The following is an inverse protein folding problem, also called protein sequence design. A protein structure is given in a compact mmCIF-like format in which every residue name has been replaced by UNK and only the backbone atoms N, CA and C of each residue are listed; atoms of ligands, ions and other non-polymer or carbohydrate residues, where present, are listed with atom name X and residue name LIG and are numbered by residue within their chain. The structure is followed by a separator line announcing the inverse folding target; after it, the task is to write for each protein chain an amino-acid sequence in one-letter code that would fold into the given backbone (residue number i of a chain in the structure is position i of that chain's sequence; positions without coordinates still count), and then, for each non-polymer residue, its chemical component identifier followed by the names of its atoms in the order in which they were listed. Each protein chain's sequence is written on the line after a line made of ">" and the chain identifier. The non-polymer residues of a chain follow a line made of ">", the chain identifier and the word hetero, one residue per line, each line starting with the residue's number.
data_IF_148966219267
#
_entry.id   IF_148966219267
#
_cell.length_a   1.000
_cell.length_b   1.000
_cell.length_c   1.000
_cell.angle_alpha   90.00
_cell.angle_beta   90.00
_cell.angle_gamma   90.00
#
_symmetry.space_group_name_H-M   'P 1'
#
loop_
_entity.id
_entity.type
_entity.pdbx_description
1 polymer ?
#
# COMPACT_ATOMS: atom_id res chain seq x y z
N UNK A 1 28.70 -0.18 5.21
CA UNK A 1 28.52 -0.90 6.49
C UNK A 1 27.90 -1.20 6.31
N UNK A 2 26.93 -2.63 6.75
CA UNK A 2 25.62 -3.48 6.51
C UNK A 2 24.39 -2.79 7.44
N UNK A 3 22.83 -2.43 7.38
CA UNK A 3 22.51 -1.77 8.78
C UNK A 3 22.68 -3.05 9.64
N UNK A 4 22.41 -2.98 10.71
CA UNK A 4 21.43 -3.86 12.02
C UNK A 4 20.53 -4.60 11.49
N UNK A 5 20.12 -5.83 12.06
CA UNK A 5 19.22 -6.15 11.97
C UNK A 5 17.70 -6.10 11.88
N UNK A 6 17.26 -5.73 13.31
CA UNK A 6 16.07 -4.82 13.24
C UNK A 6 15.75 -4.03 12.72
N UNK A 7 16.86 -3.01 11.87
CA UNK A 7 16.26 -2.04 10.68
C UNK A 7 15.84 -2.83 9.97
N UNK A 8 16.50 -3.73 9.24
CA UNK A 8 16.03 -4.55 7.92
C UNK A 8 15.10 -4.91 8.16
N UNK A 9 15.00 -5.59 9.08
CA UNK A 9 13.08 -5.53 9.53
C UNK A 9 12.38 -5.26 9.46
N UNK A 10 11.98 -3.41 9.81
CA UNK A 10 11.26 -2.32 9.64
C UNK A 10 11.33 -2.26 8.37
N UNK A 11 12.16 -2.13 7.59
CA UNK A 11 12.28 -1.96 6.07
C UNK A 11 11.33 -3.04 5.20
N UNK A 12 11.29 -4.75 5.75
CA UNK A 12 10.74 -5.85 5.48
C UNK A 12 9.40 -5.34 5.71
N UNK A 13 8.84 -4.97 6.98
CA UNK A 13 7.40 -4.75 7.39
C UNK A 13 7.06 -3.54 6.20
N UNK A 14 7.44 -2.48 6.10
CA UNK A 14 6.94 -1.50 5.36
C UNK A 14 6.65 -1.92 3.93
N UNK A 15 7.64 -3.31 3.55
CA UNK A 15 7.49 -3.79 2.08
C UNK A 15 6.17 -4.45 2.03
N UNK A 16 5.59 -4.99 3.10
CA UNK A 16 4.92 -5.99 3.16
C UNK A 16 3.58 -5.14 3.43
N UNK A 17 3.63 -3.62 4.53
CA UNK A 17 2.59 -3.05 3.82
C UNK A 17 2.04 -2.35 2.90
N UNK A 18 2.97 -1.63 2.30
CA UNK A 18 3.07 -1.42 1.11
C UNK A 18 2.02 -2.41 -0.10
N UNK A 19 2.46 -3.71 -0.47
CA UNK A 19 1.59 -4.96 -0.98
C UNK A 19 0.11 -4.99 -0.33
N UNK A 20 -0.10 -5.07 0.86
CA UNK A 20 -1.40 -4.75 1.42
C UNK A 20 -2.15 -3.76 0.86
N UNK A 21 -1.57 -2.36 0.81
CA UNK A 21 -1.74 -1.28 0.65
C UNK A 21 -2.63 -1.00 -1.05
N UNK A 22 -1.45 -1.41 -1.52
CA UNK A 22 -1.41 -1.54 -2.98
C UNK A 22 -3.24 -2.69 -3.50
N UNK A 23 -2.98 -3.71 -2.91
CA UNK A 23 -4.25 -4.32 -2.81
C UNK A 23 -5.36 -3.94 -2.40
N UNK A 24 -5.59 -3.16 -1.78
CA UNK A 24 -6.61 -2.45 -1.13
C UNK A 24 -6.86 -1.30 -2.03
N UNK A 25 -6.03 -0.54 -2.44
CA UNK A 25 -6.07 0.85 -3.58
C UNK A 25 -6.71 0.14 -4.72
N UNK A 26 -5.96 -0.88 -5.26
CA UNK A 26 -6.35 -1.32 -6.06
C UNK A 26 -7.92 -1.83 -6.58
N UNK A 27 -8.34 -2.58 -5.45
CA UNK A 27 -9.35 -3.38 -5.40
C UNK A 27 -10.51 -2.01 -5.16
N UNK A 28 -10.26 -1.17 -4.34
CA UNK A 28 -11.12 -0.21 -3.91
C UNK A 28 -11.42 0.89 -5.58
N UNK A 29 -10.34 0.95 -6.04
CA UNK A 29 -10.48 2.10 -7.77
C UNK A 29 -11.05 0.92 -8.75
N UNK A 30 -10.69 -0.29 -8.57
CA UNK A 30 -11.30 -0.29 -9.91
C UNK A 30 -12.81 -1.13 -9.14
N UNK A 31 -13.39 -1.44 -8.50
CA UNK A 31 -14.67 -1.73 -7.94
C UNK A 31 -15.52 -0.05 -8.49
N UNK A 32 -14.90 1.32 -8.08
CA UNK A 32 -15.14 2.42 -8.65
C UNK A 32 -15.52 2.61 -10.28
N UNK A 33 -14.47 2.21 -10.79
CA UNK A 33 -13.63 2.54 -12.03
C UNK A 33 -14.81 1.63 -12.95
N UNK A 34 -15.17 0.38 -12.81
CA UNK A 34 -15.41 -1.02 -13.25
C UNK A 34 -17.01 -1.02 -13.15
N UNK A 35 -17.18 -0.75 -11.69
CA UNK A 35 -18.69 -1.03 -10.93
C UNK A 35 -18.84 -2.41 -10.40
N UNK A 36 -17.97 -2.62 -10.22
CA UNK A 36 -17.92 -4.12 -9.39
C UNK A 36 -17.63 -4.66 -8.06
N UNK A 37 -18.76 -4.53 -7.44
CA UNK A 37 -18.72 -4.92 -5.68
C UNK A 37 -17.86 -5.63 -5.22
N UNK A 38 -17.85 -6.76 -6.29
CA UNK A 38 -17.33 -8.00 -5.45
C UNK A 38 -15.36 -7.85 -5.10
N UNK A 39 -15.25 -7.31 -5.88
CA UNK A 39 -13.42 -6.39 -5.97
C UNK A 39 -13.09 -6.04 -4.44
N UNK A 40 -13.81 -5.31 -3.93
CA UNK A 40 -13.52 -4.86 -2.66
C UNK A 40 -14.30 -5.71 -1.52
N UNK A 41 -15.55 -6.20 -1.65
CA UNK A 41 -15.80 -6.74 -0.87
C UNK A 41 -15.16 -8.09 -0.50
N UNK A 42 -14.49 -8.78 -1.45
CA UNK A 42 -12.99 -9.89 -0.87
C UNK A 42 -12.01 -9.44 -0.43
N UNK A 43 -11.60 -8.17 -0.61
CA UNK A 43 -10.11 -7.67 -0.15
C UNK A 43 -10.52 -7.35 1.57
N UNK A 44 -11.25 -6.12 1.58
CA UNK A 44 -11.36 -5.25 2.26
C UNK A 44 -11.53 -5.83 4.16
N UNK A 45 -12.27 -7.04 4.22
CA UNK A 45 -12.22 -8.24 5.47
C UNK A 45 -10.78 -8.42 5.54
N UNK A 46 -10.00 -8.98 4.65
CA UNK A 46 -8.87 -9.52 5.15
C UNK A 46 -7.94 -8.04 5.43
N UNK A 47 -8.08 -6.77 4.90
CA UNK A 47 -6.90 -6.04 5.10
C UNK A 47 -7.63 -5.20 5.93
N UNK A 48 -8.34 -5.33 6.99
CA UNK A 48 -9.58 -5.06 8.34
C UNK A 48 -8.29 -6.07 9.34
N UNK A 49 -8.27 -6.77 9.42
CA UNK A 49 -7.89 -7.76 10.21
C UNK A 49 -6.63 -7.86 9.74
N UNK A 50 -5.88 -7.63 8.23
CA UNK A 50 -4.40 -7.08 8.22
C UNK A 50 -3.51 -6.06 9.06
N UNK A 51 -4.76 -4.93 9.22
CA UNK A 51 -4.33 -3.53 9.42
C UNK A 51 -4.88 -3.68 11.28
N UNK A 52 -5.80 -4.27 11.61
CA UNK A 52 -5.61 -4.54 13.36
C UNK A 52 -4.34 -5.20 13.95
N UNK A 53 -3.89 -6.37 12.75
CA UNK A 53 -3.38 -7.30 13.65
C UNK A 53 -2.10 -6.99 13.43
N UNK A 54 -1.29 -6.17 12.37
CA UNK A 54 -0.19 -6.17 11.52
C UNK A 54 0.51 -4.97 11.81
N UNK A 55 -0.39 -4.02 11.76
CA UNK A 55 0.11 -2.27 11.51
C UNK A 55 -0.37 -2.23 12.73
N UNK A 56 -1.40 -2.11 13.49
CA UNK A 56 -1.99 -1.63 14.43
C UNK A 56 -1.26 -2.02 15.92
N UNK A 57 -1.20 -3.42 15.83
CA UNK A 57 -0.86 -4.43 17.42
C UNK A 57 0.46 -4.47 17.03
N UNK A 58 1.22 -4.47 15.71
CA UNK A 58 2.87 -4.94 15.92
C UNK A 58 3.54 -3.79 15.39
N UNK A 59 3.82 -3.61 14.39
CA UNK A 59 4.50 -2.21 13.32
C UNK A 59 4.40 -0.99 13.85
N UNK A 60 3.35 -0.53 14.75
CA UNK A 60 3.17 0.75 15.14
C UNK A 60 3.68 0.39 16.70
N UNK A 61 3.39 -0.85 17.32
CA UNK A 61 4.11 -0.94 18.82
C UNK A 61 5.43 -1.48 18.84
N UNK A 62 6.25 -1.37 18.17
CA UNK A 62 7.54 -2.15 17.16
C UNK A 62 8.45 -0.17 17.67
N UNK A 63 7.60 0.11 16.43
CA UNK A 63 8.19 2.48 16.23
C UNK A 63 8.09 2.72 17.33
N UNK A 64 7.14 2.62 18.31
CA UNK A 64 6.48 3.80 19.34
C UNK A 64 7.16 3.06 20.53
N UNK A 65 7.99 1.41 20.60
CA UNK A 65 8.67 1.32 21.44
C UNK A 65 10.06 1.74 21.66
N UNK A 66 10.80 1.25 19.98
CA UNK A 66 12.14 2.40 19.51
C UNK A 66 11.78 3.30 20.31
N UNK A 67 10.74 4.30 19.85
CA UNK A 67 10.79 5.93 20.00
C UNK A 67 10.90 6.02 21.51
N UNK A 68 10.01 5.05 22.21
CA UNK A 68 10.68 5.16 23.76
C UNK A 68 11.75 5.22 24.37
N UNK A 69 12.65 4.27 23.77
CA UNK A 69 13.76 3.30 24.04
C UNK A 69 14.84 4.73 23.29
N UNK A 70 14.74 5.17 22.40
CA UNK A 70 15.43 6.27 22.04
C UNK A 70 15.33 7.38 22.06
N UNK A 71 14.39 8.08 22.28
CA UNK A 71 13.45 9.13 22.67
C UNK A 71 14.03 9.54 24.45
N UNK A 72 14.12 8.87 24.90
CA UNK A 72 14.84 9.05 26.62
C UNK A 72 16.03 9.46 26.32
N UNK A 73 17.18 8.98 24.94
CA UNK A 73 18.53 9.38 24.99
C UNK A 73 18.71 10.44 24.03
N UNK A 74 18.06 11.06 22.80
CA UNK A 74 18.15 12.18 22.56
C UNK A 74 17.78 13.18 22.41
N UNK A 75 18.32 14.40 22.46
CA UNK A 75 18.12 15.25 22.25
C UNK A 75 16.76 16.23 22.29
N UNK A 76 15.66 15.97 21.04
CA UNK A 76 14.36 15.87 20.75
C UNK A 76 13.89 15.02 21.17
N UNK A 77 14.16 13.91 22.07
CA UNK A 77 12.98 12.79 21.88
C UNK A 77 12.04 12.46 21.88
N UNK A 78 11.53 13.55 22.55
CA UNK A 78 10.07 13.55 23.17
C UNK A 78 9.00 14.33 22.13
N UNK A 79 9.79 14.99 21.57
CA UNK A 79 8.85 15.82 20.31
C UNK A 79 9.24 14.70 19.15
N UNK A 80 9.97 13.95 18.77
CA UNK A 80 9.76 12.00 18.03
C UNK A 80 8.81 11.75 18.27
N UNK A 81 8.82 11.22 19.61
CA UNK A 81 7.85 9.89 20.22
C UNK A 81 6.38 10.89 19.99
N UNK A 82 6.40 12.03 20.18
CA UNK A 82 4.80 12.55 20.19
C UNK A 82 4.05 12.82 18.52
N UNK A 83 5.16 12.98 17.95
CA UNK A 83 4.90 13.78 16.17
C UNK A 83 4.38 11.95 15.45
N UNK A 84 5.08 10.76 16.03
CA UNK A 84 5.07 9.61 15.52
C UNK A 84 3.57 9.11 16.33
N UNK A 85 2.99 9.03 17.50
CA UNK A 85 2.28 8.71 18.19
C UNK A 85 0.56 9.62 17.09
N UNK A 86 0.86 10.53 17.26
CA UNK A 86 -0.28 11.50 16.27
C UNK A 86 0.04 11.02 15.14
N UNK A 87 1.10 10.46 14.01
CA UNK A 87 0.40 10.37 12.85
C UNK A 87 0.09 8.84 12.55
N UNK A 88 0.57 7.67 13.54
CA UNK A 88 0.02 7.07 13.96
C UNK A 88 -1.84 6.77 13.89
N UNK A 89 -1.79 7.55 14.77
CA UNK A 89 -3.68 8.18 15.16
C UNK A 89 -4.30 8.57 14.16
N UNK A 90 -4.04 9.77 13.22
CA UNK A 90 -4.44 10.21 11.97
C UNK A 90 -4.73 8.95 11.10
N UNK A 91 -3.68 8.16 10.86
CA UNK A 91 -3.81 6.94 10.16
C UNK A 91 -4.60 6.30 10.42
N UNK A 92 -4.84 5.75 11.59
CA UNK A 92 -6.05 4.53 11.89
C UNK A 92 -7.18 5.35 11.92
N UNK A 93 -7.46 6.60 11.85
CA UNK A 93 -8.50 7.70 11.89
C UNK A 93 -9.06 7.89 10.54
N UNK A 94 -8.49 8.06 9.40
CA UNK A 94 -8.34 7.90 8.12
C UNK A 94 -9.12 6.51 7.37
N UNK A 95 -8.56 5.12 8.02
CA UNK A 95 -8.44 4.29 7.85
C UNK A 95 -10.30 3.95 8.29
N UNK A 96 -10.64 4.15 9.40
CA UNK A 96 -11.73 4.20 10.40
C UNK A 96 -12.57 5.01 9.35
N UNK A 97 -12.54 5.75 9.13
CA UNK A 97 -13.33 6.62 7.42
C UNK A 97 -13.68 6.09 6.58
N UNK A 98 -12.52 5.09 5.97
CA UNK A 98 -12.69 4.21 5.03
C UNK A 98 -13.81 3.29 5.02
N UNK A 99 -13.92 2.69 6.72
CA UNK A 99 -14.93 1.52 6.48
C UNK A 99 -15.84 2.39 6.88
N UNK A 100 -16.22 3.12 7.90
CA UNK A 100 -17.23 4.27 7.96
C UNK A 100 -18.05 4.27 6.42
N UNK A 101 -17.37 4.66 5.27
CA UNK A 101 -18.13 5.24 3.99
C UNK A 101 -18.18 3.67 3.44
N UNK A 102 -17.07 2.75 3.64
CA UNK A 102 -17.92 1.13 3.20
C UNK A 102 -19.52 0.86 3.77
N UNK A 103 -19.29 1.03 4.87
CA UNK A 103 -20.47 0.30 5.90
C UNK A 103 -22.05 0.95 5.87
N UNK A 104 -21.93 2.50 5.19
CA UNK A 104 -23.17 3.37 4.96
C UNK A 104 -23.36 2.75 3.75
N UNK A 105 -22.55 2.09 2.61
CA UNK A 105 -23.44 1.56 1.56
C UNK A 105 -22.27 2.79 0.25
N UNK A 106 -21.78 2.84 0.44
CA UNK A 106 -20.64 3.94 -0.62
C UNK A 106 -19.35 2.97 -1.13
N UNK A 107 -20.26 2.95 -2.49
CA UNK A 107 -19.05 1.63 -2.90
C UNK A 107 -18.53 2.19 -4.26
N UNK A 108 -18.89 4.17 -4.50
CA UNK A 108 -18.83 4.63 -5.59
C UNK A 108 -17.28 5.44 -5.36
N UNK A 109 -17.43 6.81 -5.54
CA UNK A 109 -16.16 7.72 -5.81
C UNK A 109 -15.93 8.24 -4.09
N UNK A 110 -16.27 7.83 -3.18
CA UNK A 110 -15.82 8.36 -2.20
C UNK A 110 -14.99 7.30 -1.75
N UNK A 111 -15.59 6.41 -1.75
CA UNK A 111 -15.10 4.65 -0.80
C UNK A 111 -13.52 4.57 -1.86
N UNK A 112 -13.73 4.70 -3.09
CA UNK A 112 -12.19 5.03 -3.83
C UNK A 112 -11.15 6.27 -3.25
N UNK A 113 -11.62 7.28 -3.26
CA UNK A 113 -10.58 8.57 -3.12
C UNK A 113 -10.85 8.68 -1.22
N UNK A 114 -11.24 7.86 -0.59
CA UNK A 114 -10.40 7.51 1.07
C UNK A 114 -9.50 6.43 0.59
N UNK A 115 -9.33 5.40 -0.06
CA UNK A 115 -8.61 4.60 0.04
C UNK A 115 -7.46 4.92 -0.26
N UNK A 116 -7.11 5.89 -1.76
CA UNK A 116 -6.63 6.86 -2.42
C UNK A 116 -5.53 7.57 -1.22
N UNK A 117 -6.68 8.77 -0.56
CA UNK A 117 -6.07 9.23 0.16
C UNK A 117 -5.30 8.61 1.51
N UNK A 118 -6.02 7.61 2.02
CA UNK A 118 -5.23 6.68 2.59
C UNK A 118 -3.84 6.40 2.50
N UNK A 119 -3.57 5.25 1.25
CA UNK A 119 -2.73 5.33 0.45
C UNK A 119 -2.05 6.09 0.20
N UNK A 120 -1.67 7.36 0.16
CA UNK A 120 -0.82 8.21 0.01
C UNK A 120 -0.33 8.47 1.26
N UNK A 121 -0.98 8.81 2.32
CA UNK A 121 -0.49 9.51 3.83
C UNK A 121 0.12 8.59 4.26
N UNK A 122 -0.13 7.21 4.13
CA UNK A 122 0.67 5.64 4.59
C UNK A 122 2.21 5.78 3.50
N UNK A 123 1.81 5.83 2.55
CA UNK A 123 2.93 6.37 1.73
C UNK A 123 3.98 7.25 2.00
N UNK A 124 3.37 8.44 2.04
CA UNK A 124 4.25 9.87 2.73
C UNK A 124 4.68 9.26 4.06
N UNK A 125 3.93 8.83 5.20
CA UNK A 125 5.11 7.90 6.44
C UNK A 125 5.80 7.27 6.25
N UNK A 126 5.62 6.16 5.86
CA UNK A 126 6.87 5.43 6.09
C UNK A 126 7.79 6.06 4.60
N UNK A 127 7.82 6.69 4.02
CA UNK A 127 8.54 7.17 3.09
C UNK A 127 9.40 8.37 4.25
N UNK A 128 9.16 8.66 4.96
CA UNK A 128 9.63 9.65 6.00
C UNK A 128 10.28 9.20 7.46
N UNK A 129 9.59 8.03 7.92
CA UNK A 129 10.58 7.06 8.32
C UNK A 129 11.44 5.97 7.71
N UNK A 130 11.74 5.56 6.58
CA UNK A 130 12.62 5.13 5.90
C UNK A 130 13.70 6.01 5.99
N UNK A 131 13.50 7.55 5.73
CA UNK A 131 14.82 8.22 5.07
C UNK A 131 15.48 8.89 6.28
N UNK A 132 14.11 9.38 7.39
CA UNK A 132 14.59 10.55 8.39
C UNK A 132 14.62 9.38 9.81
N UNK A 133 13.93 8.78 10.19
CA UNK A 133 13.40 8.47 11.24
C UNK A 133 14.70 7.48 11.78
N UNK A 134 14.37 6.50 10.73
CA UNK A 134 15.20 4.67 10.95
C UNK A 134 16.51 4.72 11.23
N UNK A 135 17.09 6.05 10.28
CA UNK A 135 18.45 6.82 10.41
C UNK A 135 18.93 7.56 11.77
N UNK A 136 18.22 8.13 11.69
CA UNK A 136 18.14 8.89 13.26
C UNK A 136 17.96 7.89 14.14
N UNK A 137 16.99 6.99 14.34
CA UNK A 137 17.19 5.76 15.31
C UNK A 137 18.37 5.32 15.78
N UNK A 138 18.81 4.52 14.34
CA UNK A 138 20.09 4.04 14.45
C UNK A 138 21.21 4.86 15.18
N UNK A 139 21.67 6.21 14.54
CA UNK A 139 22.49 6.57 14.80
C UNK A 139 22.26 7.42 16.49
N UNK A 140 21.03 7.53 16.99
CA UNK A 140 21.34 7.62 17.91
C UNK A 140 21.24 6.72 19.26
N UNK A 141 20.69 5.23 18.82
CA UNK A 141 21.36 4.14 19.57
C UNK A 141 22.80 4.04 19.67
N UNK A 142 23.50 4.16 18.11
CA UNK A 142 24.95 3.82 18.46
C UNK A 142 25.56 5.35 19.54
N UNK A 143 24.87 6.58 19.36
CA UNK A 143 25.61 7.58 20.60
C UNK A 143 25.15 6.76 21.58
N UNK A 144 24.49 5.95 21.80
CA UNK A 144 23.90 5.91 23.45
C UNK A 144 24.56 4.81 23.63
N UNK A 145 24.95 3.57 22.70
CA UNK A 145 25.99 2.61 23.39
C UNK A 145 24.63 1.60 23.48
N UNK A 146 23.68 1.95 22.62
CA UNK A 146 22.53 0.75 22.88
C UNK A 146 22.98 -0.34 21.92
N UNK A 147 23.01 -1.94 22.38
CA UNK A 147 23.45 -3.12 21.78
C UNK A 147 22.26 -3.52 20.92
N UNK A 148 22.93 -3.75 19.42
CA UNK A 148 21.57 -4.27 18.82
C UNK A 148 20.74 -5.23 18.96
N UNK A 149 21.36 -6.67 19.95
CA UNK A 149 20.68 -7.62 20.79
C UNK A 149 19.71 -7.44 21.34
N UNK A 150 19.77 -6.35 22.48
CA UNK A 150 18.35 -5.75 23.13
C UNK A 150 17.34 -5.31 22.33
N UNK A 151 17.44 -4.57 20.92
CA UNK A 151 16.54 -4.09 20.09
C UNK A 151 15.61 -5.67 19.28
N UNK A 152 16.78 -6.13 18.92
CA UNK A 152 16.42 -7.30 18.55
C UNK A 152 15.46 -8.44 19.35
N UNK A 153 15.88 -8.64 20.60
CA UNK A 153 15.29 -9.29 21.74
C UNK A 153 13.81 -8.17 21.93
N UNK A 154 13.97 -7.62 22.07
CA UNK A 154 12.27 -6.88 21.85
C UNK A 154 11.37 -6.91 21.01
N UNK A 155 11.77 -6.97 19.59
CA UNK A 155 11.32 -6.43 18.84
C UNK A 155 10.65 -8.55 18.88
N UNK A 156 11.72 -9.28 19.16
CA UNK A 156 10.81 -10.71 19.45
C UNK A 156 9.37 -10.90 20.34
N UNK A 157 10.13 -10.45 21.32
CA UNK A 157 9.24 -10.08 22.61
C UNK A 157 7.41 -9.62 22.32
N UNK A 158 7.63 -8.67 21.12
CA UNK A 158 6.34 -8.10 20.69
C UNK A 158 6.17 -9.34 19.81
N UNK A 159 6.43 -9.89 19.35
CA UNK A 159 6.88 -10.97 17.90
C UNK A 159 5.81 -12.05 18.79
N UNK A 160 6.47 -12.27 19.55
CA UNK A 160 5.88 -13.72 20.55
C UNK A 160 4.98 -13.37 21.40
N UNK A 161 4.26 -12.12 21.65
CA UNK A 161 3.47 -12.07 22.33
C UNK A 161 1.96 -11.84 21.58
N UNK A 162 1.61 -11.93 20.00
CA UNK A 162 0.70 -12.46 19.35
C UNK A 162 0.71 -13.66 18.73
N UNK A 163 1.64 -14.38 19.28
CA UNK A 163 1.36 -15.58 19.00
C UNK A 163 2.53 -16.33 17.79
N UNK A 164 2.20 -17.95 17.77
CA UNK A 164 3.62 -18.27 17.02
C UNK A 164 2.64 -18.43 15.56
N UNK A 165 3.72 -18.78 15.22
CA UNK A 165 3.68 -18.05 13.66
C UNK A 165 2.90 -17.11 12.71
N UNK A 166 2.61 -15.96 13.74
CA UNK A 166 2.43 -14.69 13.57
C UNK A 166 2.42 -14.21 12.14
N UNK A 167 4.41 -14.10 11.88
CA UNK A 167 4.37 -13.77 10.09
C UNK A 167 3.96 -14.70 8.93
N UNK A 168 3.85 -15.83 9.10
CA UNK A 168 3.38 -16.65 8.21
C UNK A 168 1.84 -16.55 8.22
N UNK A 169 1.24 -16.41 9.30
CA UNK A 169 -0.19 -15.25 9.29
C UNK A 169 -0.74 -14.50 8.14
N UNK A 170 0.21 -13.30 8.92
CA UNK A 170 0.10 -12.22 8.47
C UNK A 170 0.67 -12.01 6.49
N UNK A 171 1.86 -12.61 5.82
CA UNK A 171 2.02 -12.97 4.82
C UNK A 171 0.75 -13.60 4.12
N UNK A 172 0.03 -14.85 4.64
CA UNK A 172 -0.67 -15.29 3.86
C UNK A 172 -2.07 -14.67 3.86
N UNK A 173 -2.17 -13.17 4.60
CA UNK A 173 -3.57 -12.53 4.57
C UNK A 173 -3.06 -11.67 3.47
N UNK A 174 -1.91 -11.26 3.05
CA UNK A 174 -1.63 -10.53 2.04
C UNK A 174 -1.69 -11.28 0.95
N UNK A 175 -0.94 -12.25 0.53
CA UNK A 175 -1.33 -13.22 -0.36
C UNK A 175 -2.68 -13.47 -1.11
N UNK A 176 -3.19 -13.87 0.49
CA UNK A 176 -5.10 -13.94 0.09
C UNK A 176 -5.85 -13.01 -0.71
N UNK A 177 -4.96 -11.73 -0.49
CA UNK A 177 -5.48 -10.42 -0.67
C UNK A 177 -5.76 -10.24 -2.22
N UNK A 178 -4.23 -10.59 -2.36
CA UNK A 178 -3.60 -10.31 -3.68
C UNK A 178 -4.04 -11.14 -4.92
N UNK A 179 -4.87 -12.81 -4.19
CA UNK A 179 -5.33 -13.76 -5.05
C UNK A 179 -6.98 -13.20 -5.36
N UNK A 180 -7.24 -12.84 -4.13
CA UNK A 180 -8.61 -12.40 -4.37
C UNK A 180 -9.09 -11.73 -5.12
N UNK A 181 -8.17 -10.55 -5.73
CA UNK A 181 -8.18 -9.48 -6.51
C UNK A 181 -7.82 -10.02 -7.84
N UNK A 182 -6.66 -10.33 -7.94
CA UNK A 182 -6.43 -11.16 -9.20
C UNK A 182 -7.44 -12.23 -9.60
N UNK A 183 -8.42 -12.76 -9.12
CA UNK A 183 -9.26 -13.68 -9.26
C UNK A 183 -10.29 -12.94 -9.85
N UNK A 184 -11.02 -12.13 -9.15
CA UNK A 184 -12.26 -11.35 -9.19
C UNK A 184 -11.84 -10.18 -10.57
N UNK A 185 -10.60 -9.65 -10.37
CA UNK A 185 -10.37 -8.63 -11.91
C UNK A 185 -10.40 -9.76 -13.14
N UNK A 186 -9.38 -11.20 -13.08
CA UNK A 186 -9.70 -11.63 -14.38
C UNK A 186 -10.96 -12.29 -14.71
N UNK A 187 -11.73 -12.30 -13.34
CA UNK A 187 -13.38 -13.14 -14.10
C UNK A 187 -14.12 -11.87 -15.10
N UNK A 188 -13.64 -10.55 -14.57
CA UNK A 188 -14.37 -9.34 -15.22
C UNK A 188 -13.39 -8.99 -16.87
N UNK A 189 -12.61 -10.07 -17.34
CA UNK A 189 -11.39 -9.43 -18.31
C UNK A 189 -11.37 -8.62 -18.53
N UNK A 190 -10.47 -8.54 -17.08
CA UNK A 190 -9.71 -7.24 -16.72
C UNK A 190 -8.25 -7.01 -16.23
N UNK A 191 -7.48 -6.16 -16.28
CA UNK A 191 -6.24 -6.44 -15.84
C UNK A 191 -5.96 -5.27 -15.15
N UNK A 192 -5.49 -5.23 -13.38
CA UNK A 192 -5.27 -3.96 -12.68
C UNK A 192 -4.20 -3.83 -12.11
N UNK A 193 -3.30 -2.66 -12.41
CA UNK A 193 -2.01 -2.16 -12.01
C UNK A 193 -1.92 -1.21 -11.47
N UNK A 194 -0.72 -0.70 -10.50
CA UNK A 194 -0.97 0.11 -9.91
C UNK A 194 0.94 0.54 -9.94
N UNK A 195 1.02 1.96 -10.78
CA UNK A 195 2.47 2.21 -11.10
C UNK A 195 2.25 3.91 -10.19
N UNK A 196 1.72 4.14 -9.11
CA UNK A 196 2.28 5.00 -8.57
C UNK A 196 3.70 5.06 -7.92
N UNK A 197 4.25 6.04 -7.72
CA UNK A 197 5.66 5.68 -7.16
C UNK A 197 6.60 4.81 -8.18
N UNK A 198 6.00 4.81 -8.69
CA UNK A 198 7.27 4.00 -10.03
C UNK A 198 7.69 5.01 -10.68
N UNK A 199 9.13 4.87 -10.92
CA UNK A 199 10.25 5.81 -12.25
C UNK A 199 9.57 6.17 -13.34
N UNK A 200 9.36 7.01 -14.10
CA UNK A 200 8.30 6.86 -15.22
C UNK A 200 9.44 6.18 -16.51
N UNK A 201 10.74 5.51 -16.49
CA UNK A 201 10.99 4.56 -17.54
C UNK A 201 10.29 3.17 -16.92
N UNK A 202 10.37 2.74 -15.99
CA UNK A 202 9.84 1.77 -15.32
C UNK A 202 8.66 1.58 -15.03
N UNK A 203 7.87 2.36 -15.13
CA UNK A 203 6.69 2.79 -14.90
C UNK A 203 6.23 2.57 -16.21
N UNK A 204 6.87 2.91 -17.60
CA UNK A 204 6.17 2.85 -19.18
C UNK A 204 6.74 1.38 -19.34
N UNK A 205 7.65 0.61 -18.59
CA UNK A 205 7.85 -0.72 -19.58
C UNK A 205 6.91 -0.96 -18.70
N UNK A 206 6.52 -1.10 -17.57
CA UNK A 206 5.86 -1.95 -16.71
C UNK A 206 4.17 -2.08 -17.12
N UNK A 207 3.64 -0.96 -17.85
CA UNK A 207 2.00 -0.76 -18.73
C UNK A 207 2.58 -1.59 -19.61
N UNK A 208 3.59 -1.12 -20.83
CA UNK A 208 3.54 -1.90 -22.20
C UNK A 208 3.52 -3.57 -21.77
N UNK A 209 4.49 -4.06 -20.90
CA UNK A 209 4.07 -5.62 -20.62
C UNK A 209 2.99 -6.02 -20.50
N UNK A 210 2.21 -5.23 -19.37
CA UNK A 210 0.84 -5.61 -19.04
C UNK A 210 -0.08 -5.55 -20.36
N UNK A 211 0.16 -4.44 -21.26
CA UNK A 211 -0.85 -4.52 -22.34
C UNK A 211 -0.45 -5.67 -23.20
N UNK A 212 0.61 -5.84 -23.72
CA UNK A 212 1.09 -7.27 -24.12
C UNK A 212 0.29 -8.54 -23.36
N UNK A 213 0.12 -8.48 -21.92
CA UNK A 213 -0.44 -9.82 -21.38
C UNK A 213 -1.68 -9.91 -21.68
N UNK A 214 -2.60 -8.32 -21.57
CA UNK A 214 -3.75 -8.30 -21.94
C UNK A 214 -3.84 -8.68 -23.59
N UNK A 215 -3.63 -8.33 -24.54
CA UNK A 215 -3.99 -8.93 -25.74
C UNK A 215 -3.03 -10.48 -26.17
N UNK A 216 -2.04 -11.61 -25.16
CA UNK A 216 -2.20 -12.40 -25.12
C UNK A 216 -3.44 -13.43 -24.81
N UNK A 217 -3.55 -13.06 -23.32
CA UNK A 217 -5.26 -13.71 -22.81
C UNK A 217 -6.27 -13.41 -23.13
N UNK A 218 -6.16 -12.01 -24.08
CA UNK A 218 -7.37 -11.84 -24.44
C UNK A 218 -8.49 -10.95 -23.66
N UNK A 219 -7.75 -10.32 -22.43
CA UNK A 219 -8.60 -9.94 -21.95
C UNK A 219 -8.74 -8.24 -22.95
N UNK A 220 -10.02 -7.31 -22.19
CA UNK A 220 -10.35 -6.48 -22.64
C UNK A 220 -9.94 -4.94 -22.19
N UNK A 221 -9.59 -5.04 -21.64
CA UNK A 221 -9.39 -3.63 -19.84
C UNK A 221 -8.07 -3.75 -19.21
N UNK A 222 -7.77 -2.59 -19.25
CA UNK A 222 -6.75 -2.44 -17.80
C UNK A 222 -7.44 -0.74 -16.96
N UNK A 223 -6.86 -1.35 -15.89
CA UNK A 223 -7.32 -0.46 -14.83
C UNK A 223 -6.03 0.08 -14.17
N UNK A 224 -5.68 1.25 -14.47
CA UNK A 224 -4.42 1.49 -14.14
C UNK A 224 -4.11 2.76 -13.18
N UNK A 225 -3.81 2.60 -11.87
CA UNK A 225 -3.58 3.82 -10.79
C UNK A 225 -2.21 4.57 -10.95
N UNK A 226 -2.06 5.72 -11.02
CA UNK A 226 -0.96 6.63 -11.58
C UNK A 226 -0.95 7.63 -10.42
N UNK A 227 0.43 8.30 -10.36
CA UNK A 227 0.48 9.17 -9.49
C UNK A 227 0.72 10.86 -10.15
N UNK A 228 0.34 10.49 -11.69
CA UNK A 228 0.11 11.67 -12.61
C UNK A 228 -0.68 11.95 -13.49
N UNK A 229 -1.38 12.51 -13.93
CA UNK A 229 -2.64 12.93 -15.25
C UNK A 229 -1.88 11.63 -15.72
N UNK A 230 -3.60 11.17 -16.29
CA UNK A 230 -3.51 9.80 -17.37
C UNK A 230 -2.34 9.84 -18.29
N UNK A 231 -1.64 7.99 -18.21
CA UNK A 231 -0.74 7.94 -19.51
C UNK A 231 -1.23 8.15 -21.11
N UNK A 232 -1.26 9.64 -21.30
CA UNK A 232 -2.72 9.54 -22.70
C UNK A 232 -1.89 9.35 -23.83
N UNK A 233 -0.46 9.99 -23.74
CA UNK A 233 0.77 9.80 -24.27
C UNK A 233 1.34 8.54 -24.72
N UNK A 234 1.65 7.10 -23.65
CA UNK A 234 1.75 5.63 -24.14
C UNK A 234 0.76 5.43 -24.80
N UNK A 235 -0.59 5.75 -24.59
CA UNK A 235 -2.02 5.01 -25.37
C UNK A 235 -2.20 5.60 -26.58
N UNK A 236 -1.84 6.80 -26.82
CA UNK A 236 -2.09 7.27 -28.38
C UNK A 236 -1.06 6.56 -29.37
N UNK A 237 -0.35 5.73 -29.28
CA UNK A 237 0.50 4.91 -29.79
C UNK A 237 0.08 3.70 -29.99
N UNK A 238 -0.84 3.08 -29.24
CA UNK A 238 -1.65 2.10 -28.91
C UNK A 238 -2.78 2.04 -30.01
N UNK A 239 -2.52 1.07 -31.06
CA UNK A 239 -2.95 0.71 -32.54
C UNK A 239 -4.91 0.29 -31.81
N UNK A 240 -4.35 -0.31 -30.62
CA UNK A 240 -5.81 -0.94 -29.68
C UNK A 240 -6.60 -0.28 -28.90
N UNK A 241 -6.19 0.99 -28.71
CA UNK A 241 -6.23 1.50 -27.84
C UNK A 241 -8.22 2.24 -28.13
N UNK A 242 -9.22 2.06 -27.22
CA UNK A 242 -10.59 2.20 -27.65
C UNK A 242 -10.76 3.84 -27.09
N UNK A 243 -10.68 4.36 -27.57
CA UNK A 243 -10.44 5.67 -26.76
C UNK A 243 -12.12 6.31 -26.28
N UNK A 244 -13.37 5.27 -27.34
CA UNK A 244 -14.82 5.96 -26.92
C UNK A 244 -14.74 5.57 -25.29
N UNK A 245 -14.33 4.35 -24.71
CA UNK A 245 -14.72 3.87 -23.55
C UNK A 245 -13.52 4.12 -22.71
N UNK A 246 -12.73 4.64 -22.63
CA UNK A 246 -11.22 5.47 -21.69
C UNK A 246 -12.41 6.65 -20.80
N UNK A 247 -11.72 6.47 -19.83
CA UNK A 247 -11.97 6.55 -18.72
C UNK A 247 -10.81 7.70 -17.80
N UNK A 248 -10.72 8.45 -16.92
CA UNK A 248 -9.84 9.01 -15.81
C UNK A 248 -10.45 9.82 -15.02
N UNK A 249 -10.01 9.33 -13.72
CA UNK A 249 -10.74 10.11 -12.44
C UNK A 249 -9.51 9.87 -11.43
N UNK A 250 -9.20 11.60 -10.74
CA UNK A 250 -8.41 12.06 -9.78
C UNK A 250 -9.33 11.56 -8.57
N UNK A 251 -8.42 10.67 -7.63
CA UNK A 251 -8.95 9.85 -6.16
C UNK A 251 -8.59 11.05 -5.05
N UNK A 252 -7.44 11.43 -5.60
CA UNK A 252 -6.64 12.42 -4.17
C UNK A 252 -5.71 13.21 -4.77
N UNK A 253 -5.26 13.78 -4.37
CA UNK A 253 -4.34 14.69 -4.87
C UNK A 253 -2.97 14.76 -5.67
N UNK A 254 -2.50 13.05 -5.51
CA UNK A 254 -1.99 12.45 -6.54
C UNK A 254 -1.93 11.59 -7.19
N UNK A 255 -3.12 10.48 -6.44
CA UNK A 255 -3.76 9.49 -7.60
C UNK A 255 -4.64 9.86 -8.35
N UNK A 256 -4.40 8.81 -9.52
CA UNK A 256 -5.21 8.86 -10.51
C UNK A 256 -5.76 7.44 -11.08
N UNK A 257 -7.09 6.91 -11.03
CA UNK A 257 -7.55 5.84 -11.92
C UNK A 257 -7.97 6.07 -13.13
N UNK A 258 -7.45 5.43 -14.13
CA UNK A 258 -7.84 5.54 -15.48
C UNK A 258 -8.50 3.72 -15.98
N UNK A 259 -9.59 3.65 -16.35
CA UNK A 259 -10.01 2.72 -17.03
C UNK A 259 -9.27 2.69 -19.13
N UNK A 260 -8.62 1.74 -19.58
CA UNK A 260 -8.16 1.87 -20.41
C UNK A 260 -8.69 0.57 -21.31
N UNK A 261 -9.89 0.99 -22.40
CA UNK A 261 -10.21 -0.28 -22.88
C UNK A 261 -9.14 -0.41 -24.53
N UNK A 262 -9.44 -1.88 -24.69
CA UNK A 262 -8.87 -2.24 -26.30
C UNK A 262 -10.30 -3.25 -26.83
N UNK A 263 -9.52 -2.38 -28.22
CA UNK A 263 -11.17 -3.10 -29.14
C UNK A 263 -10.70 -4.82 -29.44
N UNK A 264 -11.86 -5.55 -29.23
CA UNK A 264 -11.95 -6.11 -29.58
C UNK A 264 -11.13 -7.06 -30.76
N UNK A 265 -10.52 -8.14 -30.65
CA UNK A 265 -9.75 -9.09 -31.74
C UNK A 265 -8.24 -8.01 -31.60
N UNK A 266 -8.10 -7.40 -30.74
CA UNK A 266 -7.13 -7.22 -30.99
C UNK A 266 -5.27 -8.01 -30.50
N UNK A 267 -4.45 -8.11 -31.17
CA UNK A 267 -3.15 -8.79 -30.73
C UNK A 267 -2.16 -7.48 -31.37
#
# INVERSE_FOLDING_TARGET
>A
MKNPKWLDALFDEHRIIRRALNTLLLSASSTYILGERELIEQVLPLYKEFEDVFIGSYHYRKEETLAVLIGLLATNGYRMRKVFTECHIILRDMFKDLIIAYDLGDWERDLASRAAIYYEAMEDHMEDEEKTVFTGFLDAASRAGINDQVIDQMFKEIEESLGGRFRERMLGLVSRMEEKLLDTIQKSNTAAINVANVKLCERHMMVKETIRKIKDSGMSRLVLINDREPVYELLRIEGCFDRSLFRAKQLSEKIWVSMIAFKDGCK
#
